data_IF_488028080963
#
_entry.id   IF_488028080963
#
_cell.length_a   1.000
_cell.length_b   1.000
_cell.length_c   1.000
_cell.angle_alpha   90.00
_cell.angle_beta   90.00
_cell.angle_gamma   90.00
#
_symmetry.space_group_name_H-M   'P 1'
#
loop_
_entity.id
_entity.type
_entity.pdbx_description
1 polymer ?
#
# COMPACT_ATOMS: atom_id res chain seq x y z
N UNK A 1 16.85 8.64 2.94
CA UNK A 1 15.72 7.60 3.29
C UNK A 1 16.10 6.93 3.93
N UNK A 2 15.22 6.04 4.94
CA UNK A 2 15.53 4.44 5.50
C UNK A 2 15.23 3.52 4.57
N UNK A 3 16.60 2.71 4.51
CA UNK A 3 16.01 1.37 3.65
C UNK A 3 15.74 0.05 4.61
N UNK A 4 14.46 -0.76 4.64
CA UNK A 4 14.65 -2.05 5.56
C UNK A 4 14.27 -2.97 4.58
N UNK A 5 14.47 -4.21 5.09
CA UNK A 5 13.79 -5.69 4.21
C UNK A 5 12.68 -5.57 4.26
N UNK A 6 12.08 -6.25 3.10
CA UNK A 6 10.93 -6.85 2.81
C UNK A 6 10.70 -7.68 3.73
N UNK A 7 10.01 -8.18 4.94
CA UNK A 7 10.01 -9.33 6.29
C UNK A 7 11.48 -9.88 5.94
N UNK A 8 11.75 -11.35 6.03
CA UNK A 8 12.32 -12.05 5.96
C UNK A 8 13.61 -12.39 4.51
N UNK A 9 12.85 -11.57 3.50
CA UNK A 9 13.24 -11.47 2.47
C UNK A 9 14.82 -10.67 2.46
N UNK A 10 15.33 -10.98 1.19
CA UNK A 10 16.66 -10.15 1.30
C UNK A 10 16.40 -8.64 0.29
N UNK A 11 15.10 -8.46 -0.59
CA UNK A 11 15.20 -7.31 -0.80
C UNK A 11 14.57 -6.04 0.59
N UNK A 12 15.19 -5.48 -0.06
CA UNK A 12 15.38 -3.93 0.53
C UNK A 12 14.28 -2.62 -0.01
N UNK A 13 13.23 -2.43 0.45
CA UNK A 13 12.63 -1.22 0.61
C UNK A 13 12.99 -0.11 1.32
N UNK A 14 12.59 1.33 0.39
CA UNK A 14 12.37 2.40 1.34
C UNK A 14 11.58 2.29 2.05
N UNK A 15 11.35 2.53 3.17
CA UNK A 15 10.34 2.88 4.47
C UNK A 15 9.19 3.72 4.06
N UNK A 16 9.28 4.64 3.36
CA UNK A 16 8.05 5.20 2.50
C UNK A 16 8.67 4.99 1.13
N UNK A 17 7.36 4.20 0.73
CA UNK A 17 6.77 4.38 -1.21
C UNK A 17 5.89 5.00 -1.27
N UNK A 18 5.61 4.92 -2.72
CA UNK A 18 4.73 5.93 -3.57
C UNK A 18 3.91 4.97 -4.06
N UNK A 19 2.31 5.29 -3.41
CA UNK A 19 1.22 4.35 -4.27
C UNK A 19 0.51 5.10 -5.44
N UNK A 20 0.14 4.20 -6.69
CA UNK A 20 -1.01 5.34 -7.53
C UNK A 20 -2.34 5.31 -8.23
N UNK A 21 -2.65 4.59 -6.34
CA UNK A 21 -4.41 4.39 -6.19
C UNK A 21 -5.40 5.58 -6.18
N UNK A 22 -5.91 6.15 -6.70
CA UNK A 22 -6.96 7.09 -7.16
C UNK A 22 -6.43 8.54 -7.98
N UNK A 23 -4.96 8.43 -8.17
CA UNK A 23 -4.26 9.48 -8.31
C UNK A 23 -4.03 9.44 -10.23
N UNK A 24 -3.24 8.49 -10.55
CA UNK A 24 -2.99 8.27 -11.72
C UNK A 24 -4.01 7.29 -12.44
N UNK A 25 -4.23 8.32 -13.61
CA UNK A 25 -5.34 7.98 -14.41
C UNK A 25 -6.72 9.15 -14.16
N UNK A 26 -6.67 9.10 -13.00
CA UNK A 26 -8.16 9.85 -12.86
C UNK A 26 -8.15 11.07 -12.05
N UNK A 27 -6.81 11.35 -11.69
CA UNK A 27 -6.60 12.88 -10.95
C UNK A 27 -5.53 13.42 -11.76
N UNK A 28 -4.40 12.53 -12.01
CA UNK A 28 -3.14 12.78 -12.90
C UNK A 28 -3.20 12.47 -14.49
N UNK A 29 -2.77 13.12 -15.17
CA UNK A 29 -2.16 13.00 -16.49
C UNK A 29 -0.41 12.58 -16.05
N UNK A 30 -0.18 12.24 -17.37
CA UNK A 30 1.46 11.83 -16.95
C UNK A 30 1.90 12.88 -16.77
N UNK A 31 2.56 14.38 -17.33
CA UNK A 31 2.97 15.15 -16.61
C UNK A 31 3.04 15.11 -15.41
N UNK A 32 1.95 15.44 -14.25
CA UNK A 32 1.76 15.07 -12.88
C UNK A 32 2.45 13.99 -12.38
N UNK A 33 2.07 12.77 -13.22
CA UNK A 33 2.43 11.55 -12.44
C UNK A 33 4.22 11.46 -12.67
N UNK A 34 4.37 12.13 -13.47
CA UNK A 34 5.93 12.18 -13.75
C UNK A 34 6.90 12.81 -12.90
N UNK A 35 5.82 14.26 -12.58
CA UNK A 35 6.37 15.06 -11.00
C UNK A 35 6.64 14.25 -10.04
N UNK A 36 5.71 13.58 -10.25
CA UNK A 36 5.49 12.88 -8.17
C UNK A 36 6.25 11.91 -8.21
N UNK A 37 6.62 11.00 -9.26
CA UNK A 37 7.56 10.06 -9.15
C UNK A 37 9.05 10.50 -9.22
N UNK A 38 9.51 11.88 -9.72
CA UNK A 38 10.80 12.04 -9.80
C UNK A 38 11.02 12.87 -8.28
N UNK A 39 9.75 13.62 -7.68
CA UNK A 39 9.77 13.97 -6.35
C UNK A 39 10.13 12.69 -5.53
N UNK A 40 9.42 11.97 -5.42
CA UNK A 40 9.51 10.15 -4.58
C UNK A 40 11.04 9.78 -4.95
N UNK A 41 11.40 9.61 -6.18
CA UNK A 41 12.59 9.29 -6.29
C UNK A 41 14.09 10.00 -5.99
N UNK A 42 14.05 11.55 -5.80
CA UNK A 42 15.04 12.42 -5.21
C UNK A 42 15.03 12.15 -4.02
N UNK A 43 13.36 11.77 -3.20
CA UNK A 43 13.54 11.83 -1.51
C UNK A 43 14.39 10.24 -1.45
N UNK A 44 15.05 9.56 -2.09
CA UNK A 44 15.05 8.10 -2.36
C UNK A 44 14.03 6.86 -1.89
N UNK A 45 12.97 7.13 -2.53
CA UNK A 45 12.14 6.26 -2.77
C UNK A 45 12.44 5.16 -3.62
N UNK A 46 12.47 4.10 -3.53
CA UNK A 46 12.94 3.03 -4.42
C UNK A 46 11.51 1.82 -4.67
N UNK A 47 10.45 2.04 -4.16
CA UNK A 47 9.51 1.13 -4.47
C UNK A 47 7.83 2.54 -4.36
N UNK A 48 7.62 1.60 -5.61
CA UNK A 48 6.48 1.95 -6.30
C UNK A 48 5.04 0.99 -6.67
N UNK A 49 4.14 0.91 -6.06
CA UNK A 49 2.98 0.16 -5.50
C UNK A 49 1.85 0.75 -6.77
N UNK A 50 1.79 -0.13 -7.63
CA UNK A 50 0.18 -0.33 -8.82
C UNK A 50 -0.52 -1.43 -8.30
N UNK A 51 -1.93 -1.61 -9.11
CA UNK A 51 -2.35 -2.73 -9.14
C UNK A 51 -2.95 -2.91 -10.88
N UNK A 52 -3.64 -3.86 -10.96
CA UNK A 52 -4.41 -3.62 -12.69
C UNK A 52 -5.58 -3.14 -12.68
N UNK A 53 -5.90 -2.56 -11.56
CA UNK A 53 -7.88 -2.38 -11.57
C UNK A 53 -7.60 -0.67 -11.40
N UNK A 54 -6.43 -0.07 -11.41
CA UNK A 54 -6.42 1.05 -10.96
C UNK A 54 -6.56 2.10 -11.74
N UNK A 55 -7.76 2.86 -12.34
CA UNK A 55 -8.15 3.29 -13.08
C UNK A 55 -8.03 2.46 -14.76
N UNK A 56 -8.54 1.49 -14.75
CA UNK A 56 -8.81 0.72 -15.43
C UNK A 56 -7.91 -0.02 -16.19
N UNK A 57 -6.35 0.28 -15.75
CA UNK A 57 -5.45 -0.70 -16.15
C UNK A 57 -4.51 0.52 -16.86
N UNK A 58 -5.00 2.01 -16.97
CA UNK A 58 -4.38 3.28 -17.43
C UNK A 58 -3.11 3.99 -16.55
N UNK A 59 -3.53 3.42 -14.71
CA UNK A 59 -2.52 3.76 -14.20
C UNK A 59 -0.90 2.96 -14.47
N UNK A 60 -0.98 1.96 -14.70
CA UNK A 60 0.18 0.98 -15.12
C UNK A 60 0.86 1.62 -16.61
N UNK A 61 -0.18 1.69 -17.01
CA UNK A 61 0.21 2.40 -18.62
C UNK A 61 1.15 3.75 -18.41
N UNK A 62 0.24 4.79 -17.40
CA UNK A 62 1.20 5.69 -17.16
C UNK A 62 2.46 5.73 -16.26
N UNK A 63 2.10 5.01 -15.08
CA UNK A 63 3.86 4.49 -14.45
C UNK A 63 4.72 3.85 -15.41
N UNK A 64 4.38 3.36 -16.05
CA UNK A 64 5.56 2.43 -16.84
C UNK A 64 5.95 4.02 -18.00
N UNK A 65 4.80 4.35 -18.51
CA UNK A 65 5.96 5.36 -19.51
C UNK A 65 6.24 6.50 -18.56
N UNK A 66 6.05 6.94 -17.80
CA UNK A 66 6.79 8.03 -16.86
C UNK A 66 8.20 7.14 -16.33
N UNK A 67 8.12 6.28 -15.69
CA UNK A 67 9.44 5.79 -15.54
C UNK A 67 10.65 5.56 -16.70
N UNK A 68 10.06 4.96 -17.75
CA UNK A 68 10.58 5.49 -19.00
C UNK A 68 11.31 6.76 -19.27
N UNK A 69 10.91 7.33 -19.03
CA UNK A 69 10.65 9.26 -19.57
C UNK A 69 11.75 9.74 -18.71
N UNK A 70 11.54 9.41 -17.32
CA UNK A 70 12.45 9.65 -16.97
C UNK A 70 13.77 8.90 -16.39
N UNK A 71 14.18 7.95 -17.29
CA UNK A 71 15.31 7.06 -17.72
C UNK A 71 15.83 6.33 -16.91
N UNK A 72 14.56 5.93 -15.43
CA UNK A 72 15.71 5.50 -14.35
C UNK A 72 15.91 4.14 -14.92
N UNK A 73 16.88 3.26 -14.55
CA UNK A 73 17.47 1.93 -14.47
C UNK A 73 16.77 0.85 -13.61
N UNK A 74 16.12 0.11 -14.45
CA UNK A 74 15.33 -1.01 -13.75
C UNK A 74 15.54 -1.73 -12.91
N UNK A 75 16.88 -1.81 -12.13
CA UNK A 75 17.29 -2.58 -11.12
C UNK A 75 18.04 -1.08 -9.88
N UNK A 76 17.43 -0.37 -9.96
CA UNK A 76 17.14 0.63 -9.01
C UNK A 76 16.08 1.27 -8.32
N UNK A 77 14.75 0.20 -8.96
CA UNK A 77 13.32 0.38 -8.66
C UNK A 77 12.62 -1.19 -8.16
N UNK A 78 12.21 -1.04 -7.08
CA UNK A 78 11.06 -1.87 -6.79
C UNK A 78 9.63 -1.50 -7.76
N UNK A 79 8.80 -2.33 -8.41
CA UNK A 79 7.64 -2.12 -8.73
C UNK A 79 6.91 -2.99 -8.39
N UNK A 80 5.30 -2.88 -7.86
CA UNK A 80 4.54 -3.65 -7.59
C UNK A 80 2.90 -3.67 -8.46
N UNK A 81 2.49 -4.64 -8.79
CA UNK A 81 1.46 -4.89 -9.02
C UNK A 81 0.27 -5.90 -8.32
N UNK A 82 -1.05 -5.97 -8.56
CA UNK A 82 -2.30 -6.77 -8.02
C UNK A 82 -3.37 -6.95 -8.93
N UNK A 83 -4.18 -8.36 -8.40
CA UNK A 83 -4.60 -9.14 -8.91
C UNK A 83 -5.82 -9.50 -8.72
N UNK A 84 -7.21 -8.83 -8.87
CA UNK A 84 -8.51 -9.92 -8.00
C UNK A 84 -9.78 -9.25 -9.09
N UNK A 85 -9.98 -7.60 -8.71
CA UNK A 85 -11.00 -7.23 -9.39
C UNK A 85 -11.80 -7.55 -11.04
N UNK A 86 -10.47 -7.75 -11.86
CA UNK A 86 -10.57 -7.92 -13.04
C UNK A 86 -11.07 -6.21 -14.14
N UNK A 87 -10.02 -6.13 -14.86
CA UNK A 87 -10.40 -4.53 -15.82
C UNK A 87 -11.56 -4.81 -16.99
N UNK A 88 -12.21 -5.65 -17.32
CA UNK A 88 -12.69 -5.91 -18.33
C UNK A 88 -14.08 -6.21 -17.85
N UNK A 89 -15.13 -5.21 -18.25
CA UNK A 89 -16.59 -5.47 -18.23
C UNK A 89 -17.13 -6.47 -18.81
N UNK A 90 -17.42 -7.82 -18.25
CA UNK A 90 -17.59 -8.91 -19.09
C UNK A 90 -18.61 -9.70 -17.82
N UNK A 91 -19.46 -10.62 -18.60
CA UNK A 91 -20.39 -11.29 -17.82
C UNK A 91 -19.73 -12.57 -17.22
N UNK A 92 -18.37 -12.76 -18.32
CA UNK A 92 -17.64 -13.89 -18.38
C UNK A 92 -16.95 -14.16 -16.67
N UNK A 93 -16.74 -15.80 -16.08
CA UNK A 93 -17.03 -16.01 -14.70
C UNK A 93 -15.38 -16.04 -14.51
N UNK A 94 -14.73 -16.29 -15.34
CA UNK A 94 -13.21 -16.11 -14.34
C UNK A 94 -12.21 -15.18 -15.17
N UNK A 95 -13.05 -13.66 -15.21
CA UNK A 95 -11.78 -12.58 -15.65
C UNK A 95 -12.22 -11.83 -14.36
N UNK A 96 -13.25 -12.03 -13.09
CA UNK A 96 -13.08 -10.75 -12.03
C UNK A 96 -13.13 -11.18 -10.66
N UNK A 97 -12.79 -10.86 -9.59
CA UNK A 97 -13.13 -11.43 -8.36
C UNK A 97 -12.56 -12.85 -8.32
N UNK A 98 -11.68 -12.74 -8.71
CA UNK A 98 -10.93 -14.42 -8.99
C UNK A 98 -9.81 -14.41 -8.39
N UNK A 99 -8.83 -15.01 -7.89
CA UNK A 99 -7.78 -15.86 -7.87
C UNK A 99 -6.75 -17.09 -8.74
N UNK A 100 -8.04 -17.49 -9.37
CA UNK A 100 -7.95 -18.77 -10.23
C UNK A 100 -6.85 -18.61 -10.88
N UNK A 101 -6.00 -20.04 -11.41
CA UNK A 101 -4.60 -20.01 -12.16
C UNK A 101 -5.09 -19.08 -13.63
N UNK A 102 -6.28 -18.98 -14.34
CA UNK A 102 -6.28 -18.82 -15.31
C UNK A 102 -6.69 -17.36 -15.53
N UNK A 103 -7.25 -16.37 -14.75
CA UNK A 103 -7.09 -15.29 -14.47
C UNK A 103 -5.44 -14.88 -14.29
N UNK A 104 -5.03 -15.45 -12.80
CA UNK A 104 -3.64 -14.73 -12.28
C UNK A 104 -2.75 -14.64 -13.84
N UNK A 105 -2.63 -15.94 -14.45
CA UNK A 105 -1.36 -16.03 -15.62
C UNK A 105 -1.96 -15.05 -16.94
N UNK A 106 -3.40 -14.38 -16.82
CA UNK A 106 -3.48 -13.61 -18.03
C UNK A 106 -3.34 -12.50 -17.33
N UNK A 107 -3.44 -12.12 -16.25
CA UNK A 107 -3.67 -10.69 -15.60
C UNK A 107 -1.89 -9.91 -15.18
N UNK A 108 -0.86 -10.95 -15.35
CA UNK A 108 0.32 -10.60 -15.06
C UNK A 108 0.62 -10.52 -16.40
N UNK A 109 0.53 -10.95 -17.62
CA UNK A 109 1.16 -11.12 -18.92
C UNK A 109 0.52 -9.37 -19.30
N UNK A 110 -0.88 -9.17 -18.91
CA UNK A 110 -1.40 -8.18 -19.16
C UNK A 110 -0.56 -6.40 -18.54
N UNK A 111 -0.42 -6.77 -17.07
CA UNK A 111 0.25 -6.20 -16.62
C UNK A 111 1.87 -5.47 -16.87
N UNK A 112 2.68 -6.42 -17.35
CA UNK A 112 3.59 -6.40 -17.96
C UNK A 112 3.43 -5.90 -19.42
N UNK A 113 2.80 -5.79 -19.98
CA UNK A 113 2.30 -4.96 -21.50
C UNK A 113 2.36 -3.51 -21.16
N UNK A 114 1.13 -3.48 -20.22
CA UNK A 114 0.91 -2.34 -19.73
C UNK A 114 2.03 -1.17 -18.95
N UNK A 115 2.62 -1.88 -18.14
CA UNK A 115 3.89 -1.23 -17.94
C UNK A 115 5.11 -1.05 -18.70
N UNK A 116 5.02 -2.38 -19.61
CA UNK A 116 6.14 -2.48 -21.24
C UNK A 116 7.53 -2.36 -19.94
N UNK A 117 7.42 -3.16 -18.96
CA UNK A 117 8.43 -4.17 -18.54
C UNK A 117 8.55 -5.75 -18.72
N UNK A 118 9.60 -6.50 -18.21
CA UNK A 118 9.80 -7.87 -18.63
C UNK A 118 9.52 -8.22 -17.36
N UNK A 119 9.21 -8.21 -16.38
CA UNK A 119 8.91 -8.44 -15.04
C UNK A 119 8.49 -7.28 -13.84
N UNK A 120 7.88 -7.89 -12.95
CA UNK A 120 7.85 -7.00 -11.87
C UNK A 120 8.01 -7.04 -10.81
N UNK A 121 8.82 -6.80 -9.74
CA UNK A 121 9.47 -7.22 -8.24
C UNK A 121 8.39 -8.17 -7.78
N UNK A 122 7.40 -7.07 -7.22
CA UNK A 122 6.53 -7.82 -6.33
C UNK A 122 4.80 -7.93 -7.10
N UNK A 123 4.34 -9.39 -7.14
CA UNK A 123 2.91 -9.30 -7.31
C UNK A 123 2.20 -9.48 -6.38
N UNK A 124 1.17 -9.08 -5.94
CA UNK A 124 -0.29 -9.07 -4.81
C UNK A 124 -1.61 -9.91 -5.17
N UNK A 125 -1.77 -11.24 -4.72
CA UNK A 125 -3.48 -11.15 -4.50
C UNK A 125 -4.24 -10.00 -3.82
N UNK A 126 -4.63 -9.24 -4.59
CA UNK A 126 -5.34 -8.09 -4.00
C UNK A 126 -6.33 -8.37 -2.84
N UNK A 127 -6.98 -9.01 -3.15
CA UNK A 127 -7.71 -9.61 -2.03
C UNK A 127 -7.95 -11.01 -1.64
N UNK A 128 -8.43 -11.60 -0.31
CA UNK A 128 -8.46 -12.95 -0.75
C UNK A 128 -9.71 -13.64 -1.53
N UNK A 129 -9.91 -14.86 -2.16
CA UNK A 129 -10.73 -15.47 -3.18
C UNK A 129 -11.36 -16.82 -2.05
N UNK A 130 -12.30 -16.10 -2.27
CA UNK A 130 -13.23 -17.38 -1.51
C UNK A 130 -13.45 -18.85 -2.32
N UNK A 131 -13.71 -18.34 -3.50
CA UNK A 131 -14.37 -19.11 -4.25
C UNK A 131 -13.36 -20.04 -5.08
N UNK A 132 -11.93 -20.02 -5.22
CA UNK A 132 -10.80 -20.54 -5.85
C UNK A 132 -9.64 -21.15 -4.45
N UNK A 133 -9.58 -22.37 -4.10
CA UNK A 133 -8.77 -23.15 -3.60
C UNK A 133 -7.48 -22.59 -3.16
N UNK A 134 -6.96 -22.33 -1.95
CA UNK A 134 -5.50 -21.37 -1.37
C UNK A 134 -4.42 -22.02 -2.04
N UNK A 135 -4.76 -23.41 -2.38
CA UNK A 135 -3.66 -24.15 -3.03
C UNK A 135 -3.03 -23.84 -4.69
N UNK A 136 -4.66 -23.85 -5.32
CA UNK A 136 -4.16 -23.65 -6.69
C UNK A 136 -4.06 -22.00 -6.90
N UNK A 137 -4.15 -20.81 -6.49
CA UNK A 137 -3.71 -19.33 -6.35
C UNK A 137 -1.65 -19.70 -5.61
N UNK A 138 -1.21 -20.40 -4.82
CA UNK A 138 -0.08 -20.80 -4.72
C UNK A 138 0.49 -21.33 -5.76
N UNK A 139 0.33 -22.21 -6.37
CA UNK A 139 0.32 -22.58 -7.52
C UNK A 139 0.95 -21.77 -8.83
N UNK A 140 -0.57 -21.00 -9.02
CA UNK A 140 0.06 -20.11 -9.69
C UNK A 140 0.85 -18.65 -9.80
N UNK A 141 1.03 -18.46 -8.58
CA UNK A 141 1.81 -17.12 -8.10
C UNK A 141 3.21 -18.29 -7.95
N UNK A 142 3.70 -19.34 -7.58
CA UNK A 142 4.46 -19.89 -8.12
C UNK A 142 5.45 -20.04 -9.24
N UNK A 143 4.36 -20.54 -10.54
CA UNK A 143 4.60 -20.45 -11.60
C UNK A 143 4.41 -19.17 -12.53
N UNK A 144 4.05 -17.65 -11.64
CA UNK A 144 4.90 -16.68 -12.28
C UNK A 144 5.89 -16.34 -12.11
N UNK A 145 6.19 -16.72 -10.94
CA UNK A 145 7.84 -16.72 -10.45
C UNK A 145 8.68 -17.43 -11.22
N UNK A 146 8.27 -18.45 -11.10
CA UNK A 146 9.29 -20.16 -11.56
C UNK A 146 9.55 -19.70 -13.70
N UNK A 147 8.28 -18.31 -13.76
CA UNK A 147 8.35 -18.26 -15.25
C UNK A 147 9.14 -16.47 -15.78
N UNK A 148 9.50 -15.88 -14.31
CA UNK A 148 10.49 -14.64 -14.35
C UNK A 148 9.68 -13.71 -14.75
N UNK A 149 8.24 -13.71 -14.36
CA UNK A 149 7.41 -12.58 -14.50
C UNK A 149 6.81 -11.85 -13.27
N UNK A 150 7.71 -12.25 -12.29
CA UNK A 150 7.53 -11.62 -10.94
C UNK A 150 8.69 -12.24 -10.31
N UNK A 151 9.41 -11.70 -9.03
CA UNK A 151 9.95 -11.76 -8.39
C UNK A 151 10.05 -12.32 -7.20
N UNK A 152 8.95 -11.83 -6.20
CA UNK A 152 8.29 -12.06 -5.44
C UNK A 152 7.29 -11.82 -5.38
N UNK A 153 6.43 -12.54 -4.18
CA UNK A 153 5.02 -12.75 -4.28
C UNK A 153 4.24 -12.16 -2.94
N UNK A 154 2.66 -12.12 -2.65
CA UNK A 154 2.28 -11.87 -1.29
C UNK A 154 1.00 -11.33 -1.36
N UNK A 155 0.40 -11.11 -0.18
CA UNK A 155 -0.89 -10.83 -0.30
C UNK A 155 -1.52 -9.78 0.40
N UNK A 156 -2.67 -9.20 0.12
CA UNK A 156 -3.30 -7.46 0.52
C UNK A 156 -4.50 -7.87 1.28
N UNK A 157 -4.86 -7.51 2.12
CA UNK A 157 -6.16 -7.58 3.22
C UNK A 157 -6.97 -9.36 3.74
N UNK A 158 -5.64 -9.67 3.23
CA UNK A 158 -5.85 -11.73 3.69
C UNK A 158 -5.69 -11.88 5.41
N UNK A 159 -7.13 -12.58 5.62
CA UNK A 159 -6.74 -13.35 7.11
C UNK A 159 -5.44 -13.86 6.89
N UNK A 160 -5.40 -13.70 8.76
CA UNK A 160 -3.75 -14.41 9.00
C UNK A 160 -3.74 -15.80 9.05
N UNK A 161 -4.96 -16.84 8.97
CA UNK A 161 -5.17 -17.79 8.72
C UNK A 161 -5.11 -18.26 7.25
N UNK A 162 -5.42 -17.75 5.91
CA UNK A 162 -5.22 -17.91 4.84
C UNK A 162 -3.77 -17.88 4.48
N UNK A 163 -3.01 -16.50 4.86
CA UNK A 163 -1.78 -16.08 4.84
C UNK A 163 -0.94 -17.52 5.28
N UNK A 164 -1.26 -18.08 6.60
CA UNK A 164 -0.50 -18.97 6.77
C UNK A 164 -0.51 -20.68 6.28
N UNK A 165 -2.09 -20.52 5.52
CA UNK A 165 -1.94 -21.96 4.84
C UNK A 165 -1.48 -21.47 3.65
N UNK A 166 -1.25 -20.70 2.85
CA UNK A 166 -0.99 -20.29 1.71
C UNK A 166 0.96 -20.94 1.76
N UNK A 167 1.15 -20.42 3.16
CA UNK A 167 2.73 -20.36 3.62
C UNK A 167 2.71 -21.95 3.76
N UNK A 168 2.06 -22.68 4.47
CA UNK A 168 1.94 -23.76 4.63
C UNK A 168 1.64 -24.74 3.45
N UNK A 169 1.26 -24.32 2.57
CA UNK A 169 1.01 -24.88 1.30
C UNK A 169 1.97 -25.27 0.40
N UNK A 170 2.68 -23.89 0.07
CA UNK A 170 4.40 -23.70 -0.30
C UNK A 170 5.49 -24.32 -0.01
N UNK A 171 5.20 -24.29 1.19
CA UNK A 171 5.85 -25.50 2.16
C UNK A 171 6.57 -26.83 2.10
N UNK A 172 5.09 -27.44 1.98
CA UNK A 172 4.79 -28.81 1.66
C UNK A 172 4.93 -29.36 0.31
N UNK A 173 5.24 -28.30 -0.37
CA UNK A 173 4.85 -28.78 -1.86
C UNK A 173 6.06 -28.22 -2.71
N UNK A 174 7.06 -27.54 -1.44
CA UNK A 174 8.97 -26.66 -2.58
C UNK A 174 8.21 -25.94 -3.08
N UNK A 175 7.36 -24.88 -3.40
CA UNK A 175 7.08 -23.98 -3.78
C UNK A 175 7.59 -22.28 -3.33
N UNK A 176 7.26 -21.42 -3.98
CA UNK A 176 7.47 -19.61 -3.83
C UNK A 176 6.98 -19.77 -2.77
N UNK A 177 7.03 -19.37 -1.54
CA UNK A 177 6.38 -18.47 -0.49
C UNK A 177 6.13 -17.18 -0.44
N UNK A 178 4.64 -16.83 -0.01
CA UNK A 178 4.11 -15.21 0.22
C UNK A 178 5.30 -14.37 0.88
N UNK A 179 5.95 -13.75 1.06
CA UNK A 179 6.95 -12.64 1.44
C UNK A 179 6.44 -11.58 2.29
N UNK A 180 5.18 -11.04 1.72
CA UNK A 180 5.39 -9.93 2.76
C UNK A 180 3.23 -10.02 2.31
N UNK A 181 2.83 -8.86 3.19
CA UNK A 181 1.04 -8.56 3.38
C UNK A 181 0.81 -7.13 3.09
N UNK A 182 -0.24 -6.62 2.44
CA UNK A 182 -0.21 -5.50 2.17
C UNK A 182 -1.72 -5.21 3.07
N UNK A 183 -1.80 -4.94 4.16
CA UNK A 183 -2.64 -4.24 5.29
C UNK A 183 -2.41 -2.70 5.23
N UNK A 184 -4.29 -2.59 5.21
CA UNK A 184 -4.55 -1.04 5.75
C UNK A 184 -3.56 -0.92 7.02
N UNK A 185 -3.15 0.31 7.41
CA UNK A 185 -2.85 0.68 8.60
C UNK A 185 -2.35 2.35 9.05
N UNK A 186 -3.47 2.50 10.01
CA UNK A 186 -3.23 3.59 10.61
C UNK A 186 -3.54 4.01 11.73
N UNK A 187 -3.46 4.87 12.77
CA UNK A 187 -4.21 5.15 13.91
C UNK A 187 -5.30 5.13 14.37
N UNK A 188 -6.06 4.95 12.90
CA UNK A 188 -7.37 4.63 13.46
C UNK A 188 -7.96 2.74 13.12
N UNK A 189 -6.68 2.13 12.44
CA UNK A 189 -7.11 1.14 11.68
C UNK A 189 -5.58 0.13 11.69
N UNK A 190 -6.16 -0.47 13.16
CA UNK A 190 -4.24 -1.18 13.85
C UNK A 190 -4.59 -2.74 13.98
N UNK A 191 -5.74 -3.27 14.29
CA UNK A 191 -6.36 -4.43 14.54
C UNK A 191 -5.16 -5.57 14.14
N UNK A 192 -5.47 -5.76 13.26
CA UNK A 192 -4.99 -6.45 11.82
C UNK A 192 -3.53 -6.78 11.62
N UNK A 193 -2.98 -5.42 12.33
CA UNK A 193 -1.27 -5.06 12.46
C UNK A 193 -0.79 -5.74 13.87
N UNK A 194 -1.42 -5.00 14.39
CA UNK A 194 -0.76 -5.43 15.67
C UNK A 194 -1.45 -6.70 16.45
N UNK A 195 -2.59 -7.35 16.10
CA UNK A 195 -3.24 -8.34 17.14
C UNK A 195 -3.16 -9.59 15.89
N UNK A 196 -3.94 -9.55 14.50
CA UNK A 196 -4.00 -10.97 14.21
C UNK A 196 -3.06 -11.32 13.63
N UNK A 197 -1.61 -10.37 13.01
CA UNK A 197 -0.54 -10.76 12.34
C UNK A 197 0.83 -10.88 13.72
N UNK A 198 -0.02 -11.15 14.54
CA UNK A 198 1.56 -11.30 15.40
C UNK A 198 2.21 -11.89 15.36
N UNK A 199 1.83 -13.19 15.39
CA UNK A 199 2.07 -14.86 15.24
C UNK A 199 3.20 -14.88 13.46
N UNK A 200 2.57 -14.33 12.77
CA UNK A 200 2.89 -14.37 11.54
C UNK A 200 4.25 -13.77 11.42
N UNK A 201 4.75 -13.08 12.25
CA UNK A 201 6.08 -11.99 11.96
C UNK A 201 7.09 -12.67 12.24
N UNK A 202 6.61 -13.49 13.52
CA UNK A 202 8.10 -14.49 13.93
C UNK A 202 7.99 -16.05 13.16
N UNK A 203 6.74 -16.65 13.31
CA UNK A 203 6.42 -17.83 12.76
C UNK A 203 6.92 -17.78 11.09
N UNK A 204 6.67 -16.90 10.25
CA UNK A 204 6.87 -16.86 8.98
C UNK A 204 8.00 -15.60 8.27
N UNK A 205 8.60 -14.86 9.35
CA UNK A 205 9.04 -13.81 8.81
C UNK A 205 8.42 -12.70 7.92
N UNK A 206 7.08 -12.35 7.96
CA UNK A 206 6.23 -12.02 7.09
C UNK A 206 6.05 -10.68 7.36
N UNK A 207 6.91 -9.98 6.13
CA UNK A 207 6.82 -7.77 5.76
C UNK A 207 5.49 -7.57 5.55
N UNK A 208 5.85 -6.12 5.78
CA UNK A 208 4.24 -5.44 5.37
C UNK A 208 4.79 -4.91 4.91
N UNK A 209 3.92 -4.16 3.64
CA UNK A 209 3.25 -2.66 2.77
C UNK A 209 2.38 -2.35 3.17
N UNK A 210 2.45 -1.40 4.12
CA UNK A 210 1.28 -0.37 4.71
C UNK A 210 0.17 0.24 3.76
N UNK A 211 -0.49 0.25 3.82
CA UNK A 211 -1.79 1.32 2.53
C UNK A 211 -2.35 2.18 3.48
N UNK A 212 -2.73 3.29 3.25
CA UNK A 212 -3.54 4.83 3.64
C UNK A 212 -3.08 5.19 4.94
N UNK A 213 -2.11 5.16 5.12
CA UNK A 213 -1.31 5.98 6.70
C UNK A 213 -2.23 7.52 7.22
N UNK A 214 -3.04 7.47 5.84
CA UNK A 214 -3.38 8.89 6.00
C UNK A 214 -5.16 8.67 6.61
N UNK A 215 -5.47 7.15 6.26
CA UNK A 215 -7.33 7.52 6.74
C UNK A 215 -7.81 7.81 5.30
N UNK A 216 -7.48 8.17 3.72
CA UNK A 216 -8.28 8.43 2.97
C UNK A 216 -8.24 10.43 3.58
N UNK A 217 -7.41 10.49 4.30
CA UNK A 217 -7.22 12.34 4.08
C UNK A 217 -7.25 12.66 5.51
N UNK A 218 -8.28 12.08 6.51
CA UNK A 218 -8.71 12.21 7.49
C UNK A 218 -7.51 12.68 8.62
N UNK A 219 -6.55 12.09 8.57
CA UNK A 219 -5.45 11.78 9.25
C UNK A 219 -4.91 13.62 8.69
N UNK A 220 -4.91 14.38 7.97
CA UNK A 220 -4.31 15.35 8.06
C UNK A 220 -5.21 16.69 8.24
N UNK A 221 -6.37 16.32 8.57
CA UNK A 221 -6.48 16.96 9.39
C UNK A 221 -8.18 18.08 8.67
N UNK A 222 -7.85 18.11 7.35
CA UNK A 222 -8.88 19.11 6.14
C UNK A 222 -10.62 19.11 6.58
N UNK A 223 -10.93 17.63 7.26
CA UNK A 223 -12.52 17.30 7.16
C UNK A 223 -12.54 17.82 8.72
N UNK A 224 -12.30 18.66 9.47
CA UNK A 224 -12.39 18.97 10.58
C UNK A 224 -13.93 20.00 10.49
N UNK A 225 -13.55 20.66 9.39
CA UNK A 225 -14.80 21.77 9.32
C UNK A 225 -15.71 21.48 8.15
N UNK A 226 -15.65 20.14 7.62
CA UNK A 226 -16.65 19.34 6.55
C UNK A 226 -15.73 19.52 5.23
N UNK A 227 -16.16 18.84 4.46
CA UNK A 227 -15.74 18.53 3.42
C UNK A 227 -15.08 19.56 2.11
N UNK A 228 -13.58 19.86 1.91
CA UNK A 228 -13.05 20.40 1.39
C UNK A 228 -13.44 20.22 -0.57
N UNK A 229 -13.64 21.19 -1.51
CA UNK A 229 -13.44 21.30 -2.37
C UNK A 229 -12.20 20.77 -3.10
N UNK A 230 -12.01 19.79 -4.24
CA UNK A 230 -11.21 19.13 -5.03
C UNK A 230 -10.50 18.20 -3.81
N UNK A 231 -10.86 17.25 -3.24
CA UNK A 231 -10.75 16.68 -1.98
C UNK A 231 -10.97 15.66 -2.26
N UNK A 232 -10.73 14.40 -1.17
CA UNK A 232 -11.04 13.23 -2.07
C UNK A 232 -12.62 12.73 -1.81
N UNK A 233 -12.88 13.24 -0.76
CA UNK A 233 -14.32 12.97 -0.22
C UNK A 233 -15.49 13.95 -1.21
N UNK A 234 -14.97 15.31 -1.94
CA UNK A 234 -15.51 15.93 -2.68
C UNK A 234 -16.26 14.93 -4.31
N UNK A 235 -15.40 13.84 -4.10
CA UNK A 235 -15.58 13.40 -5.41
C UNK A 235 -16.55 12.21 -5.93
N UNK A 236 -17.73 12.22 -6.87
CA UNK A 236 -18.27 10.96 -6.53
C UNK A 236 -18.15 9.54 -6.92
N UNK A 237 -17.40 9.06 -7.04
CA UNK A 237 -16.78 7.87 -6.86
C UNK A 237 -16.67 7.50 -5.32
N UNK A 238 -16.41 8.33 -4.50
CA UNK A 238 -15.65 8.55 -3.20
C UNK A 238 -17.09 8.67 -1.76
N UNK A 239 -18.13 8.89 -2.35
CA UNK A 239 -19.52 9.35 -1.35
C UNK A 239 -19.89 8.33 -0.45
N UNK A 240 -19.25 6.92 -0.73
CA UNK A 240 -19.11 6.16 0.81
C UNK A 240 -17.80 6.61 1.62
N UNK A 241 -17.19 7.47 1.23
CA UNK A 241 -16.55 7.87 2.40
C UNK A 241 -16.64 8.79 2.82
N UNK A 242 -17.95 9.85 2.61
CA UNK A 242 -18.48 10.91 3.57
C UNK A 242 -18.48 10.86 5.01
N UNK A 243 -19.26 10.31 5.15
CA UNK A 243 -20.00 9.59 6.48
C UNK A 243 -19.09 9.15 7.55
N UNK A 244 -17.71 8.79 6.75
CA UNK A 244 -16.22 8.41 8.15
C UNK A 244 -15.45 9.31 8.02
N UNK A 245 -15.30 10.38 7.01
CA UNK A 245 -14.78 11.42 6.84
C UNK A 245 -14.95 12.43 7.86
N UNK A 246 -16.38 12.58 7.79
CA UNK A 246 -17.51 13.64 8.65
C UNK A 246 -17.94 13.03 9.76
N UNK A 247 -17.34 11.94 10.47
CA UNK A 247 -17.41 11.37 12.08
C UNK A 247 -17.07 12.17 13.26
N UNK A 248 -18.14 12.91 13.81
CA UNK A 248 -17.83 13.62 14.96
C UNK A 248 -16.55 13.09 15.87
N UNK A 249 -16.76 11.75 16.24
CA UNK A 249 -16.14 11.09 17.52
C UNK A 249 -14.62 10.99 16.37
N UNK A 250 -14.24 10.57 15.27
CA UNK A 250 -12.84 10.43 14.72
C UNK A 250 -12.55 12.09 14.31
N UNK A 251 -12.92 12.84 13.93
CA UNK A 251 -12.63 14.71 13.89
C UNK A 251 -12.53 14.97 15.08
N UNK A 252 -12.75 14.79 16.46
CA UNK A 252 -12.63 15.34 17.54
C UNK A 252 -11.47 14.62 18.11
N UNK A 253 -10.95 13.11 18.21
CA UNK A 253 -9.63 12.33 17.79
C UNK A 253 -8.58 13.18 17.13
N UNK A 254 -8.96 13.27 15.92
CA UNK A 254 -8.05 13.95 14.66
C UNK A 254 -7.60 15.54 15.65
N UNK A 255 -8.24 16.22 16.38
CA UNK A 255 -8.45 17.55 16.69
C UNK A 255 -6.49 17.23 17.63
N UNK A 256 -7.14 16.03 18.22
CA UNK A 256 -6.23 16.02 19.94
C UNK A 256 -5.05 15.84 19.30
N UNK A 257 -4.97 14.91 17.97
CA UNK A 257 -3.62 14.44 17.84
C UNK A 257 -3.34 15.83 16.40
N UNK A 258 -3.80 16.17 16.14
CA UNK A 258 -3.31 17.76 15.81
C UNK A 258 -2.50 18.26 17.08
N UNK A 259 -3.20 18.90 18.03
CA UNK A 259 -2.52 19.28 19.32
C UNK A 259 -1.27 18.41 19.65
N UNK A 260 -1.07 17.11 19.51
CA UNK A 260 0.30 16.47 19.91
C UNK A 260 0.83 17.18 18.28
N UNK A 261 0.83 16.90 17.11
CA UNK A 261 1.73 17.20 16.08
C UNK A 261 2.17 18.72 16.05
N UNK A 262 1.14 19.42 16.86
CA UNK A 262 1.89 20.56 16.79
C UNK A 262 3.16 20.99 17.80
N UNK A 263 2.86 20.39 18.93
CA UNK A 263 3.36 20.15 20.08
C UNK A 263 4.90 19.34 19.45
N UNK A 264 4.91 18.67 18.56
CA UNK A 264 6.36 18.18 18.19
C UNK A 264 6.89 19.05 16.66
N UNK A 265 6.26 20.52 16.78
CA UNK A 265 6.77 21.00 15.47
C UNK A 265 6.34 20.18 13.96
N UNK A 266 5.43 19.17 14.22
CA UNK A 266 5.54 18.90 11.98
C UNK A 266 3.67 18.88 12.09
N UNK A 267 3.54 18.46 11.09
CA UNK A 267 1.82 18.43 10.46
C UNK A 267 1.55 17.09 10.91
N UNK A 268 0.42 17.08 10.73
CA UNK A 268 -0.76 15.47 11.52
C UNK A 268 -0.37 14.74 10.78
N UNK A 269 0.07 15.36 9.02
CA UNK A 269 0.01 14.08 7.93
C UNK A 269 1.25 13.36 8.40
N UNK A 270 2.54 14.05 8.86
CA UNK A 270 3.76 13.27 8.98
C UNK A 270 3.50 12.83 10.00
N UNK A 271 3.13 12.92 11.28
CA UNK A 271 2.92 12.73 12.03
C UNK A 271 2.42 10.64 12.08
N UNK A 272 1.31 11.43 11.66
CA UNK A 272 0.49 9.69 11.24
C UNK A 272 1.22 8.81 10.06
N UNK A 273 1.91 9.17 9.31
CA UNK A 273 3.12 8.45 8.02
C UNK A 273 4.05 8.14 9.51
N UNK A 274 4.96 9.02 10.16
CA UNK A 274 5.57 8.62 10.86
C UNK A 274 5.38 7.54 11.53
N UNK A 275 4.01 7.68 12.74
CA UNK A 275 3.66 6.36 13.68
C UNK A 275 3.60 4.89 12.91
N UNK A 276 3.18 4.98 11.59
CA UNK A 276 2.76 4.16 11.07
C UNK A 276 4.18 3.49 10.72
N UNK A 277 5.28 4.38 10.28
CA UNK A 277 6.42 3.72 9.82
C UNK A 277 7.40 3.66 11.12
N UNK A 278 6.95 3.97 11.98
CA UNK A 278 7.65 3.47 13.97
C UNK A 278 7.35 1.74 14.13
N UNK A 279 6.34 1.79 13.45
CA UNK A 279 6.29 0.50 13.68
C UNK A 279 7.56 -0.75 13.53
N UNK A 280 8.48 -1.40 13.82
CA UNK A 280 9.23 -2.20 13.30
C UNK A 280 9.00 -3.35 12.05
N UNK A 281 7.77 -4.11 12.76
CA UNK A 281 7.41 -5.09 11.24
C UNK A 281 6.59 -4.33 10.00
N UNK A 282 6.50 -3.03 9.81
CA UNK A 282 6.39 -2.25 8.59
C UNK A 282 7.79 -1.97 7.98
N UNK A 283 7.78 -2.94 7.01
CA UNK A 283 9.02 -2.49 5.98
C UNK A 283 8.93 -1.40 4.97
N UNK A 284 7.54 -1.22 4.77
CA UNK A 284 7.24 0.15 4.35
C UNK A 284 5.63 0.89 3.93
N UNK A 285 5.67 2.20 4.32
CA UNK A 285 4.79 2.36 4.12
C UNK A 285 4.26 3.02 3.31
N UNK A 286 3.25 3.01 2.25
CA UNK A 286 2.84 3.28 1.12
C UNK A 286 1.78 4.66 1.01
N UNK A 287 2.56 5.92 0.66
CA UNK A 287 2.23 7.29 0.54
C UNK A 287 1.29 7.23 -0.78
N UNK A 288 0.48 8.11 -0.90
CA UNK A 288 -0.55 8.93 -1.85
C UNK A 288 -0.70 10.27 -1.94
N UNK A 289 -0.58 10.92 -3.40
CA UNK A 289 -0.20 12.30 -3.47
C UNK A 289 -0.78 12.63 -4.63
N UNK A 290 -1.37 13.67 -4.96
CA UNK A 290 -2.14 14.42 -5.95
C UNK A 290 -0.85 15.40 -6.71
N UNK A 291 0.37 15.78 -6.03
CA UNK A 291 0.93 16.91 -6.68
C UNK A 291 2.56 16.55 -5.85
N UNK A 292 3.90 16.66 -6.31
CA UNK A 292 4.77 16.75 -5.85
C UNK A 292 5.19 17.51 -4.56
N UNK A 293 4.88 18.41 -4.29
CA UNK A 293 4.64 19.15 -3.00
C UNK A 293 3.97 18.14 -1.81
N UNK A 294 3.22 17.25 -1.86
CA UNK A 294 2.69 16.47 -1.64
C UNK A 294 3.40 15.33 -0.67
N UNK A 295 4.17 14.73 -2.02
CA UNK A 295 4.92 14.10 -1.98
C UNK A 295 6.08 14.54 -1.04
N UNK A 296 7.01 15.68 -1.15
CA UNK A 296 7.83 16.09 -0.41
C UNK A 296 7.62 15.97 0.90
N UNK A 297 5.91 16.91 0.98
CA UNK A 297 6.06 16.68 2.86
C UNK A 297 5.92 15.63 3.48
N UNK A 298 5.58 14.32 2.78
CA UNK A 298 5.46 13.28 3.07
C UNK A 298 6.33 12.89 3.81
N UNK A 299 7.43 12.73 3.02
CA UNK A 299 8.69 12.21 2.95
C UNK A 299 9.78 12.89 4.30
N UNK A 300 9.38 14.17 4.72
CA UNK A 300 9.47 14.50 5.62
C UNK A 300 9.02 13.75 7.01
N UNK A 301 7.62 13.06 7.27
CA UNK A 301 7.55 12.25 7.90
C UNK A 301 8.73 11.57 9.15
N UNK A 302 9.65 11.21 8.11
CA UNK A 302 10.91 10.37 8.70
C UNK A 302 11.74 11.17 9.68
N UNK A 303 11.89 12.32 9.65
CA UNK A 303 12.42 13.14 10.54
C UNK A 303 11.49 13.32 12.11
N UNK A 304 10.39 13.01 12.18
CA UNK A 304 9.68 12.99 13.25
C UNK A 304 9.91 11.58 13.72
N UNK A 305 10.32 10.34 13.24
CA UNK A 305 10.87 8.80 13.83
C UNK A 305 11.45 9.27 15.26
N UNK A 306 12.59 9.93 15.36
CA UNK A 306 12.97 10.29 16.55
C UNK A 306 12.69 10.48 17.58
N UNK A 307 11.45 11.45 17.40
CA UNK A 307 11.09 11.93 18.43
C UNK A 307 9.27 10.73 18.67
N UNK A 308 9.39 9.47 18.30
CA UNK A 308 8.08 8.68 18.51
C UNK A 308 8.83 7.69 19.19
N UNK A 309 10.16 8.09 19.51
CA UNK A 309 11.32 6.77 20.30
C UNK A 309 10.50 7.15 22.40
N UNK A 310 10.35 8.41 22.28
CA UNK A 310 9.76 8.91 23.37
C UNK A 310 8.60 8.69 24.35
N UNK A 311 8.19 7.18 25.06
CA UNK A 311 7.15 6.96 25.47
C UNK A 311 5.60 7.97 25.23
N UNK A 312 5.85 8.96 26.29
CA UNK A 312 4.96 9.88 26.67
C UNK A 312 4.66 10.65 25.37
N UNK A 313 5.38 10.56 24.01
CA UNK A 313 4.74 11.19 23.10
C UNK A 313 3.73 9.79 22.52
N UNK A 314 4.03 8.45 22.30
CA UNK A 314 3.31 7.58 22.53
C UNK A 314 2.08 7.28 22.67
N UNK A 315 2.16 7.71 24.81
CA UNK A 315 1.10 7.66 25.49
C UNK A 315 -0.26 9.25 25.18
N UNK A 316 0.27 9.73 24.69
CA UNK A 316 -0.49 11.06 24.48
C UNK A 316 -1.30 10.44 22.85
N UNK A 317 -0.50 10.40 21.91
CA UNK A 317 -0.74 9.44 20.75
C UNK A 317 -2.07 8.99 20.91
N UNK A 318 -1.62 7.89 21.78
CA UNK A 318 -2.89 6.78 22.10
C UNK A 318 -4.17 7.41 23.23
N UNK A 319 -3.48 8.53 23.72
CA UNK A 319 -4.84 9.00 24.73
C UNK A 319 -6.09 9.68 23.84
N UNK A 320 -5.80 10.42 22.43
CA UNK A 320 -5.79 11.07 21.56
C UNK A 320 -6.86 10.31 21.24
N UNK A 321 -7.19 8.85 21.02
CA UNK A 321 -7.65 7.75 20.09
C UNK A 321 -8.81 7.51 20.97
N UNK A 322 -9.59 7.74 19.93
CA UNK A 322 -11.03 6.77 20.25
C UNK A 322 -10.98 5.17 21.28
N UNK A 323 -11.06 5.04 22.65
CA UNK A 323 -11.51 3.85 23.64
C UNK A 323 -11.86 2.81 22.35
N UNK A 324 -11.26 2.14 21.84
CA UNK A 324 -11.94 0.93 21.16
C UNK A 324 -12.64 0.26 22.08
N UNK A 325 -13.68 -0.19 22.23
CA UNK A 325 -14.71 -0.67 22.84
C UNK A 325 -14.14 -2.57 23.00
#
# INVERSE_FOLDING_TARGET
MIYRRLGRSGLKVSALSFGSWVTFGNQLDLKKARECLAAAWDAGVNFFDNAEVYADGESEKLMGQAIRELGWPRHEYVVSTKFYWGIYETRRPNMRKTLNRKYLMQAIDGSLRRFGLDFVDLVFCHRPDPETPVEETVFAMHDIISSGKALYWGTSEWPADDIRAAWEIAERHHLHKPVMEQPQYHLFERRRVEVEYARLYEDIGLGLTTWSPLASGLLTGKYIDGIPEGSRGSLPAYSWLRDKLTDPKANAAVKQLKAVADGLGCTLAQLAIAWCANNPRVSTVITGASRPEQVRENMKALEVLPKLRDPEVLARIDAALPKTK
#
